data_IF_789359935609
#
_entry.id   IF_789359935609
#
_cell.length_a   1.000
_cell.length_b   1.000
_cell.length_c   1.000
_cell.angle_alpha   90.00
_cell.angle_beta   90.00
_cell.angle_gamma   90.00
#
_symmetry.space_group_name_H-M   'P 1'
#
loop_
_entity.id
_entity.type
_entity.pdbx_description
1 polymer ?
#
# COMPACT_ATOMS: atom_id res chain seq x y z
N UNK A 1 -4.45 31.50 12.41
CA UNK A 1 -3.86 32.56 12.06
C UNK A 1 -2.55 31.33 10.98
N UNK A 2 -2.24 31.67 10.38
CA UNK A 2 -1.30 30.92 9.41
C UNK A 2 0.18 32.09 9.18
N UNK A 3 0.75 31.59 9.63
CA UNK A 3 2.05 32.58 9.39
C UNK A 3 3.62 31.45 8.59
N UNK A 4 4.38 32.42 7.89
CA UNK A 4 5.61 31.68 7.67
C UNK A 4 6.49 32.12 8.17
N UNK A 5 7.30 31.29 8.91
CA UNK A 5 8.99 31.65 9.29
C UNK A 5 10.26 31.28 9.00
N UNK A 6 11.18 32.03 8.68
CA UNK A 6 12.38 31.62 8.45
C UNK A 6 13.28 31.81 9.40
N UNK A 7 14.42 30.35 9.61
CA UNK A 7 14.73 29.92 10.86
C UNK A 7 16.48 29.85 10.28
N UNK A 8 17.10 30.30 10.95
CA UNK A 8 18.65 29.92 10.83
C UNK A 8 19.00 28.80 11.56
N UNK A 9 20.17 28.36 10.87
CA UNK A 9 21.18 26.56 12.10
C UNK A 9 21.13 27.11 13.01
N UNK A 10 20.29 26.08 14.19
CA UNK A 10 21.01 26.28 15.56
C UNK A 10 19.96 27.09 16.19
N UNK A 11 18.67 27.65 15.33
CA UNK A 11 17.63 28.56 15.92
C UNK A 11 16.35 27.55 16.62
N UNK A 12 15.80 27.55 17.60
CA UNK A 12 14.54 26.64 18.07
C UNK A 12 13.31 27.26 17.28
N UNK A 13 12.51 26.26 16.74
CA UNK A 13 11.84 26.20 16.29
C UNK A 13 10.37 25.50 17.46
N UNK A 14 10.45 24.66 17.44
CA UNK A 14 9.50 25.12 18.43
C UNK A 14 10.04 24.32 20.18
N UNK A 15 10.40 25.27 21.26
CA UNK A 15 10.53 25.18 22.41
C UNK A 15 9.81 23.41 23.50
N UNK A 16 10.79 22.66 24.11
CA UNK A 16 10.05 22.12 24.81
C UNK A 16 9.33 22.58 26.26
N UNK A 17 7.96 21.98 26.82
CA UNK A 17 7.48 22.28 27.88
C UNK A 17 6.20 23.59 27.46
N UNK A 18 6.10 23.89 26.29
CA UNK A 18 5.08 24.55 25.96
C UNK A 18 3.71 23.34 25.73
N UNK A 19 2.41 24.46 25.40
CA UNK A 19 1.56 23.45 25.26
C UNK A 19 1.55 24.25 23.64
N UNK A 20 0.66 23.17 22.83
CA UNK A 20 1.06 23.08 21.45
C UNK A 20 -0.46 24.33 21.18
N UNK A 21 -0.64 24.53 20.04
CA UNK A 21 -1.51 26.02 19.24
C UNK A 21 -1.49 25.64 17.87
N UNK A 22 -2.10 24.55 17.80
CA UNK A 22 -1.89 23.58 16.57
C UNK A 22 -0.68 23.05 15.98
N UNK A 23 -0.56 22.97 14.58
CA UNK A 23 1.10 22.52 14.14
C UNK A 23 1.81 23.31 13.45
N UNK A 24 2.94 22.47 12.67
CA UNK A 24 4.06 23.40 12.00
C UNK A 24 4.12 22.35 10.73
N UNK A 25 4.21 22.93 9.60
CA UNK A 25 4.65 22.49 8.09
C UNK A 25 5.64 22.97 7.98
N UNK A 26 6.74 22.38 7.42
CA UNK A 26 8.40 22.28 7.13
C UNK A 26 8.12 22.79 5.51
N UNK A 27 8.50 23.85 5.27
CA UNK A 27 8.23 24.18 3.71
C UNK A 27 9.80 24.01 3.31
N UNK A 28 10.93 24.26 3.43
CA UNK A 28 12.10 23.89 3.14
C UNK A 28 13.21 23.49 4.58
N UNK A 29 14.65 22.83 4.30
CA UNK A 29 15.72 23.10 5.02
C UNK A 29 15.44 21.77 6.05
N UNK A 30 16.02 21.43 7.04
CA UNK A 30 16.03 20.21 7.86
C UNK A 30 15.83 20.63 9.54
N UNK A 31 15.28 19.99 10.16
CA UNK A 31 15.00 20.03 11.50
C UNK A 31 15.11 18.87 12.29
N UNK A 32 15.89 19.17 13.47
CA UNK A 32 16.17 17.93 14.06
C UNK A 32 15.02 18.22 15.75
N UNK A 33 14.89 16.87 16.17
CA UNK A 33 13.98 16.70 16.75
C UNK A 33 15.15 16.16 17.75
N UNK A 34 14.94 16.94 19.13
CA UNK A 34 15.69 16.73 20.43
C UNK A 34 15.00 16.44 21.65
N UNK A 35 15.36 15.46 22.12
CA UNK A 35 14.97 15.14 23.78
C UNK A 35 15.75 14.65 25.01
N UNK A 36 15.95 15.38 26.06
CA UNK A 36 17.37 15.36 27.10
C UNK A 36 18.39 15.23 26.18
N UNK A 37 18.80 16.10 25.48
CA UNK A 37 20.32 16.48 24.95
C UNK A 37 20.44 15.19 24.15
N UNK A 38 19.24 14.63 23.62
CA UNK A 38 20.15 13.79 22.14
C UNK A 38 18.54 13.69 21.21
N UNK A 39 19.71 13.54 20.05
CA UNK A 39 18.59 13.81 18.32
C UNK A 39 17.71 12.35 18.50
N UNK A 40 16.48 12.40 18.23
CA UNK A 40 15.83 11.24 18.32
C UNK A 40 15.61 10.90 16.87
N UNK A 41 15.15 12.24 16.03
CA UNK A 41 14.99 12.21 14.57
C UNK A 41 15.03 13.45 13.71
N UNK A 42 15.01 13.22 12.73
CA UNK A 42 15.28 14.95 12.31
C UNK A 42 14.33 14.83 10.90
N UNK A 43 13.41 16.42 10.55
CA UNK A 43 12.24 16.16 10.01
C UNK A 43 13.28 17.16 8.35
N UNK A 44 13.02 16.40 7.70
CA UNK A 44 14.31 16.76 6.06
C UNK A 44 12.87 17.03 5.17
N UNK A 45 11.86 16.66 5.14
CA UNK A 45 11.04 16.69 4.08
C UNK A 45 9.95 17.89 3.92
N UNK A 46 10.22 18.83 3.09
CA UNK A 46 8.69 19.75 3.03
C UNK A 46 7.89 19.33 2.30
N UNK A 47 6.80 19.33 3.55
CA UNK A 47 5.30 19.17 3.58
C UNK A 47 4.83 18.50 4.84
N UNK A 48 6.09 18.00 5.36
CA UNK A 48 5.84 17.42 6.54
C UNK A 48 5.43 18.01 7.91
N UNK A 49 4.32 17.44 8.61
CA UNK A 49 3.80 17.91 10.06
C UNK A 49 4.63 17.98 10.74
N UNK A 50 4.61 18.73 12.14
CA UNK A 50 5.26 18.29 13.28
C UNK A 50 5.09 19.13 14.09
N UNK A 51 4.68 19.24 15.46
CA UNK A 51 4.52 19.79 16.63
C UNK A 51 2.52 19.46 16.64
N UNK A 52 2.21 18.34 16.31
CA UNK A 52 1.05 18.54 16.62
C UNK A 52 0.53 17.41 17.81
N UNK A 53 1.38 16.64 17.85
CA UNK A 53 0.92 15.72 19.29
C UNK A 53 0.54 16.55 20.14
N UNK A 54 1.43 17.87 20.72
CA UNK A 54 1.07 18.68 22.04
C UNK A 54 -0.48 19.25 22.26
N UNK A 55 -1.08 19.32 21.02
CA UNK A 55 -2.66 20.30 20.70
C UNK A 55 -3.42 19.02 21.17
N UNK A 56 -3.12 17.66 19.83
CA UNK A 56 -3.85 16.58 19.81
C UNK A 56 -3.91 15.71 21.24
N UNK A 57 -3.14 15.95 21.99
CA UNK A 57 -3.38 15.20 23.26
C UNK A 57 -3.23 15.82 24.72
N UNK A 58 -3.21 17.03 24.07
CA UNK A 58 -3.38 18.00 25.51
C UNK A 58 -2.23 18.21 26.46
N UNK A 59 -0.92 17.73 26.03
CA UNK A 59 0.24 17.58 26.84
C UNK A 59 0.83 18.32 26.40
N UNK A 60 2.04 18.87 27.21
CA UNK A 60 3.45 19.73 26.83
C UNK A 60 4.41 19.00 26.09
N UNK A 61 4.67 19.70 24.95
CA UNK A 61 5.66 19.61 24.08
C UNK A 61 7.27 18.95 24.72
N UNK A 62 7.23 17.14 24.60
CA UNK A 62 8.72 16.82 25.44
C UNK A 62 9.46 16.55 24.63
N UNK A 63 9.87 17.41 23.32
CA UNK A 63 11.23 17.65 22.46
C UNK A 63 11.61 19.10 22.13
N UNK A 64 12.35 19.63 21.60
CA UNK A 64 12.51 20.33 21.15
C UNK A 64 12.71 19.96 19.93
N UNK A 65 11.97 21.29 18.81
CA UNK A 65 12.36 21.50 17.17
C UNK A 65 13.90 22.53 17.12
N UNK A 66 14.46 21.87 16.61
CA UNK A 66 16.08 22.94 15.82
C UNK A 66 15.85 22.89 14.80
N UNK A 67 16.21 24.11 13.99
CA UNK A 67 17.05 23.95 12.79
C UNK A 67 18.14 23.39 12.76
N UNK A 68 18.45 22.42 11.82
CA UNK A 68 19.96 21.84 11.59
C UNK A 68 20.34 22.32 10.45
N UNK A 69 19.51 23.07 9.50
CA UNK A 69 20.18 24.16 8.31
C UNK A 69 19.06 24.86 8.26
N UNK A 70 19.77 26.15 7.26
CA UNK A 70 18.42 27.37 7.44
C UNK A 70 16.97 26.93 6.70
N UNK A 71 15.90 27.16 7.65
CA UNK A 71 14.52 26.13 7.05
C UNK A 71 13.77 27.03 7.21
N UNK A 72 12.91 27.21 6.52
CA UNK A 72 11.55 28.07 6.20
C UNK A 72 10.18 26.60 6.97
N UNK A 73 9.43 27.35 7.65
CA UNK A 73 8.43 26.74 8.44
C UNK A 73 6.91 27.80 8.61
N UNK A 74 6.02 27.55 8.08
CA UNK A 74 4.90 27.54 8.06
C UNK A 74 4.04 26.89 9.78
N UNK A 75 3.51 27.94 10.23
CA UNK A 75 3.02 27.97 11.50
C UNK A 75 1.69 28.12 11.59
N UNK A 76 1.06 26.99 12.05
CA UNK A 76 -0.59 27.17 11.71
C UNK A 76 -1.71 27.18 13.36
N UNK A 77 -1.42 28.37 13.58
CA UNK A 77 -1.83 28.68 14.90
C UNK A 77 -3.47 28.84 15.18
N UNK A 78 -4.15 27.21 14.58
CA UNK A 78 -5.64 27.05 14.84
C UNK A 78 -5.52 26.04 15.14
N UNK A 79 -6.87 25.47 16.01
CA UNK A 79 -7.26 24.33 16.62
C UNK A 79 -6.96 23.22 15.69
N UNK A 80 -6.49 22.04 15.84
CA UNK A 80 -6.51 21.44 14.71
C UNK A 80 -7.99 20.26 14.44
N UNK A 81 -9.06 20.70 15.54
CA UNK A 81 -10.49 20.03 15.64
C UNK A 81 -10.96 21.00 14.59
N UNK A 82 -10.74 22.51 14.71
CA UNK A 82 -11.70 24.12 13.94
C UNK A 82 -10.91 23.15 12.52
N UNK A 83 -9.26 23.29 12.47
CA UNK A 83 -8.75 22.46 11.18
C UNK A 83 -9.75 21.29 10.28
N UNK A 84 -9.85 20.38 11.33
CA UNK A 84 -10.61 19.26 10.64
C UNK A 84 -12.21 19.52 10.30
N UNK A 85 -12.93 20.12 11.32
CA UNK A 85 -14.53 20.42 10.43
C UNK A 85 -13.90 21.63 9.38
N UNK A 86 -13.19 22.46 9.15
CA UNK A 86 -13.49 22.88 7.70
C UNK A 86 -12.50 22.26 6.86
N UNK A 87 -11.90 21.20 6.99
CA UNK A 87 -11.62 20.63 5.81
C UNK A 87 -11.02 19.10 6.68
N UNK A 88 -12.17 18.23 6.51
CA UNK A 88 -11.91 16.80 7.07
C UNK A 88 -10.54 15.77 6.45
N UNK A 89 -10.48 16.42 5.16
CA UNK A 89 -9.28 15.51 4.77
C UNK A 89 -8.38 15.54 5.30
N UNK A 90 -7.57 17.08 6.33
CA UNK A 90 -6.59 17.19 7.06
C UNK A 90 -6.75 15.87 8.66
N UNK A 91 -7.55 15.57 8.61
CA UNK A 91 -7.58 14.58 9.63
C UNK A 91 -7.03 13.39 9.03
N UNK A 92 -7.36 12.90 7.98
CA UNK A 92 -6.44 11.74 7.02
C UNK A 92 -5.03 11.80 7.13
N UNK A 93 -4.28 13.23 7.08
CA UNK A 93 -3.18 13.03 6.70
C UNK A 93 -2.55 13.29 8.07
N UNK A 94 -3.14 13.57 9.30
CA UNK A 94 -2.51 13.49 10.90
C UNK A 94 -2.15 12.22 10.91
N UNK A 95 -3.79 11.46 10.89
CA UNK A 95 -3.65 9.99 11.25
C UNK A 95 -2.75 8.96 10.47
N UNK A 96 -2.32 9.62 9.52
CA UNK A 96 -1.50 8.55 8.77
C UNK A 96 -0.30 8.77 8.80
N UNK A 97 0.40 10.25 9.24
CA UNK A 97 1.69 10.94 9.91
C UNK A 97 1.80 10.15 11.65
N UNK A 98 0.79 10.24 12.39
CA UNK A 98 0.77 9.66 13.38
C UNK A 98 0.97 8.05 13.29
N UNK A 99 0.06 7.30 12.95
CA UNK A 99 0.12 6.00 12.57
C UNK A 99 1.77 5.58 12.06
N UNK A 100 2.46 6.38 11.27
CA UNK A 100 3.76 5.98 10.76
C UNK A 100 4.42 6.05 11.74
N UNK A 101 4.74 7.17 12.55
CA UNK A 101 5.30 6.99 13.14
C UNK A 101 5.56 6.00 14.61
N UNK A 102 4.25 5.44 14.92
CA UNK A 102 4.08 4.84 15.94
C UNK A 102 4.47 3.49 15.24
N UNK A 103 4.29 2.79 13.81
CA UNK A 103 4.67 2.13 13.78
C UNK A 103 6.07 1.96 13.20
N UNK A 104 7.00 2.73 12.96
CA UNK A 104 8.39 2.82 13.29
C UNK A 104 8.97 2.57 14.67
N UNK A 105 8.04 3.37 15.28
CA UNK A 105 8.87 3.18 16.70
C UNK A 105 8.65 2.04 17.43
N UNK A 106 7.20 1.42 17.26
CA UNK A 106 7.44 0.20 17.38
C UNK A 106 8.19 -1.10 16.97
N UNK A 107 8.88 -1.00 15.42
CA UNK A 107 9.36 -2.00 15.04
C UNK A 107 10.56 -1.75 15.87
N UNK A 108 11.48 -0.88 15.80
CA UNK A 108 12.87 -0.56 16.56
C UNK A 108 12.57 -0.34 18.01
N UNK A 109 11.36 -1.11 19.16
CA UNK A 109 11.28 -1.45 20.06
C UNK A 109 11.40 -3.03 20.08
N UNK A 110 11.09 -3.63 18.78
CA UNK A 110 10.81 -5.09 18.75
C UNK A 110 12.25 -5.68 18.40
N UNK A 111 12.71 -4.68 17.90
CA UNK A 111 14.63 -5.27 17.65
C UNK A 111 15.36 -5.32 18.85
N UNK A 112 14.77 -4.74 19.46
CA UNK A 112 15.55 -4.91 20.97
C UNK A 112 15.60 -6.16 21.64
N UNK A 113 14.59 -6.72 21.72
CA UNK A 113 14.44 -7.88 22.50
C UNK A 113 14.80 -9.39 21.55
N UNK A 114 15.19 -9.31 20.37
CA UNK A 114 15.77 -10.33 19.70
C UNK A 114 17.13 -11.12 20.08
N UNK A 115 18.00 -10.52 20.95
CA UNK A 115 19.15 -10.58 21.49
C UNK A 115 19.13 -11.38 23.27
N UNK A 116 17.25 -11.54 23.10
CA UNK A 116 16.83 -12.68 24.55
C UNK A 116 15.99 -13.74 23.85
N UNK A 117 16.85 -14.77 23.14
CA UNK A 117 15.88 -15.91 22.69
C UNK A 117 14.90 -16.28 23.81
N UNK A 118 13.92 -16.69 24.00
CA UNK A 118 13.28 -17.53 24.67
C UNK A 118 12.23 -18.70 24.02
N UNK A 119 11.12 -17.44 23.09
CA UNK A 119 10.33 -18.21 22.00
C UNK A 119 10.56 -18.61 20.89
N UNK A 120 11.91 -19.96 20.45
CA UNK A 120 11.87 -20.41 19.56
C UNK A 120 11.08 -21.85 20.16
N UNK A 121 10.69 -22.33 20.98
CA UNK A 121 10.27 -23.55 21.26
C UNK A 121 9.08 -23.67 21.94
N UNK A 122 7.31 -23.79 21.17
CA UNK A 122 6.28 -24.31 21.61
C UNK A 122 5.55 -24.18 20.64
N UNK A 123 5.99 -24.69 19.02
CA UNK A 123 5.53 -25.92 18.14
C UNK A 123 4.44 -26.69 19.10
N UNK A 124 2.67 -26.46 19.61
CA UNK A 124 1.56 -26.45 19.35
C UNK A 124 0.67 -26.13 20.58
N UNK A 125 -0.01 -26.29 19.97
CA UNK A 125 -2.10 -26.16 20.47
C UNK A 125 -1.86 -24.93 21.96
N UNK A 126 -2.25 -23.73 21.70
CA UNK A 126 -3.38 -23.35 21.96
C UNK A 126 -3.60 -22.07 21.56
N UNK A 127 -4.89 -21.92 20.85
CA UNK A 127 -5.60 -20.78 20.04
C UNK A 127 -5.45 -19.71 20.47
N UNK A 128 -4.52 -18.31 20.40
CA UNK A 128 -4.86 -17.27 20.60
C UNK A 128 -5.76 -16.02 19.69
N UNK A 129 -7.39 -15.89 20.19
CA UNK A 129 -8.50 -15.49 19.57
C UNK A 129 -8.45 -13.92 19.28
N UNK A 130 -7.18 -13.48 19.88
CA UNK A 130 -6.79 -11.73 19.52
C UNK A 130 -5.81 -11.03 18.51
N UNK A 131 -5.62 -12.10 17.91
CA UNK A 131 -4.53 -11.45 16.89
C UNK A 131 -5.06 -11.32 15.30
N UNK A 132 -6.35 -11.50 15.14
CA UNK A 132 -7.02 -12.30 13.86
C UNK A 132 -8.11 -10.90 13.49
N UNK A 133 -7.96 -9.84 13.07
CA UNK A 133 -8.65 -8.30 12.82
C UNK A 133 -8.32 -8.19 11.42
N UNK A 134 -7.27 -8.67 10.43
CA UNK A 134 -7.06 -8.21 9.38
C UNK A 134 -6.66 -9.53 7.85
N UNK A 135 -7.00 -10.58 8.34
CA UNK A 135 -7.08 -12.04 7.38
C UNK A 135 -8.13 -11.44 6.23
N UNK A 136 -8.01 -11.07 4.73
CA UNK A 136 -8.84 -11.45 4.11
C UNK A 136 -9.60 -12.72 3.87
N UNK A 137 -10.87 -12.49 3.81
CA UNK A 137 -11.62 -14.40 4.19
C UNK A 137 -12.51 -14.08 2.63
N UNK A 138 -12.16 -15.17 1.86
CA UNK A 138 -13.30 -15.26 0.78
C UNK A 138 -14.05 -16.44 0.68
N UNK A 139 -15.52 -16.48 0.42
CA UNK A 139 -16.23 -17.50 0.70
C UNK A 139 -16.81 -17.79 -0.97
N UNK A 140 -16.23 -18.94 -1.66
CA UNK A 140 -16.63 -19.11 -2.64
C UNK A 140 -17.74 -20.83 -2.62
N UNK A 141 -18.81 -20.32 -4.10
CA UNK A 141 -19.85 -21.29 -3.45
C UNK A 141 -19.92 -21.74 -5.15
N UNK A 142 -19.76 -22.53 -5.26
CA UNK A 142 -19.41 -23.73 -6.68
C UNK A 142 -19.75 -25.21 -6.28
N UNK A 143 -20.45 -26.64 -6.90
CA UNK A 143 -20.78 -27.45 -6.87
C UNK A 143 -19.31 -28.27 -7.47
N UNK A 144 -18.50 -27.55 -8.04
CA UNK A 144 -17.26 -28.55 -8.53
C UNK A 144 -15.93 -28.33 -7.90
N UNK A 145 -15.41 -28.91 -7.24
CA UNK A 145 -14.43 -29.12 -6.62
C UNK A 145 -13.39 -28.52 -7.40
N UNK A 146 -13.29 -28.89 -8.46
CA UNK A 146 -11.96 -28.22 -9.77
C UNK A 146 -12.22 -26.48 -9.42
N UNK A 147 -13.32 -25.75 -9.26
CA UNK A 147 -13.41 -24.59 -9.45
C UNK A 147 -13.13 -23.88 -8.46
N UNK A 148 -13.06 -24.61 -7.51
CA UNK A 148 -13.05 -23.81 -5.64
C UNK A 148 -11.24 -24.26 -5.77
N UNK A 149 -10.69 -25.54 -6.55
CA UNK A 149 -9.24 -25.58 -5.73
C UNK A 149 -8.55 -24.24 -7.01
N UNK A 150 -9.18 -24.05 -8.40
CA UNK A 150 -8.63 -23.29 -9.06
C UNK A 150 -8.14 -21.58 -8.52
N UNK A 151 -9.22 -21.32 -7.65
CA UNK A 151 -9.38 -20.08 -7.01
C UNK A 151 -8.81 -20.21 -5.78
N UNK A 152 -8.45 -21.04 -5.16
CA UNK A 152 -8.09 -21.59 -4.63
C UNK A 152 -6.79 -21.02 -4.25
N UNK A 153 -5.75 -21.76 -5.69
CA UNK A 153 -4.64 -21.68 -5.70
C UNK A 153 -4.54 -20.14 -6.64
N UNK A 154 -5.31 -19.72 -7.23
CA UNK A 154 -5.26 -18.22 -7.55
C UNK A 154 -4.98 -17.28 -6.32
N UNK A 155 -5.78 -17.28 -5.27
CA UNK A 155 -5.35 -16.29 -4.31
C UNK A 155 -4.72 -16.44 -3.13
N UNK A 156 -3.83 -18.08 -3.41
CA UNK A 156 -2.98 -18.16 -2.68
C UNK A 156 -1.94 -17.66 -2.46
N UNK A 157 -1.54 -16.57 -3.51
CA UNK A 157 -0.39 -15.80 -3.66
C UNK A 157 -0.76 -14.06 -2.72
N UNK A 158 -1.92 -13.86 -2.13
CA UNK A 158 -2.47 -12.47 -1.98
C UNK A 158 -2.98 -12.81 0.15
N UNK A 159 -1.88 -14.09 0.31
CA UNK A 159 -2.31 -14.62 1.97
C UNK A 159 -3.77 -14.21 1.86
N UNK A 160 -4.40 -14.53 1.10
CA UNK A 160 -6.43 -14.37 1.29
C UNK A 160 -6.62 -16.15 2.20
N UNK A 161 -7.31 -16.00 3.10
CA UNK A 161 -8.25 -17.38 3.60
C UNK A 161 -9.08 -17.18 2.69
N UNK A 162 -9.61 -18.65 2.26
CA UNK A 162 -10.62 -19.42 1.10
C UNK A 162 -11.42 -20.00 1.76
N UNK A 163 -12.65 -19.86 2.01
CA UNK A 163 -13.82 -21.02 2.31
C UNK A 163 -14.55 -21.42 1.45
N UNK A 164 -14.97 -22.59 1.24
CA UNK A 164 -16.05 -23.33 0.18
C UNK A 164 -17.14 -23.67 0.54
N UNK A 165 -18.21 -23.41 -0.37
CA UNK A 165 -19.60 -23.75 0.03
C UNK A 165 -20.04 -24.44 -1.64
N UNK A 166 -20.47 -25.68 -1.33
CA UNK A 166 -20.88 -26.52 -2.49
C UNK A 166 -22.15 -26.36 -2.61
N UNK A 167 -23.23 -25.69 -1.91
CA UNK A 167 -24.87 -25.46 -1.70
C UNK A 167 -24.82 -24.06 -1.15
N UNK A 168 -26.47 -23.63 -1.61
CA UNK A 168 -26.86 -22.93 -0.69
C UNK A 168 -26.53 -22.93 1.21
N UNK A 169 -26.86 -24.04 1.32
CA UNK A 169 -27.23 -24.66 2.92
C UNK A 169 -25.79 -24.22 3.54
N UNK A 170 -25.25 -24.89 2.80
CA UNK A 170 -23.97 -24.55 3.50
C UNK A 170 -22.78 -23.36 3.46
N UNK A 171 -23.35 -22.33 2.23
CA UNK A 171 -22.72 -21.39 2.63
C UNK A 171 -23.60 -20.19 3.41
N UNK A 172 -25.01 -20.61 2.90
CA UNK A 172 -25.88 -19.65 4.54
C UNK A 172 -25.07 -19.75 6.17
N UNK A 173 -24.68 -21.60 6.53
CA UNK A 173 -23.95 -21.89 7.31
C UNK A 173 -22.77 -21.29 8.15
N UNK A 174 -22.08 -21.04 6.49
CA UNK A 174 -20.84 -20.28 6.56
C UNK A 174 -20.77 -18.85 7.00
N UNK A 175 -21.93 -18.32 6.48
CA UNK A 175 -22.14 -16.78 6.63
C UNK A 175 -22.40 -16.46 8.03
N UNK A 176 -23.39 -17.38 9.01
CA UNK A 176 -23.47 -17.45 9.97
C UNK A 176 -22.28 -17.12 11.24
N UNK A 177 -21.48 -18.50 10.96
CA UNK A 177 -20.45 -18.67 11.78
C UNK A 177 -19.10 -17.53 11.52
N UNK A 178 -18.98 -17.25 10.46
CA UNK A 178 -17.78 -16.60 10.05
C UNK A 178 -18.43 -14.64 9.06
N UNK A 179 -17.52 -14.22 9.33
CA UNK A 179 -17.76 -13.04 8.23
C UNK A 179 -16.91 -12.64 6.94
N UNK A 180 -17.26 -12.35 5.80
CA UNK A 180 -16.50 -12.24 4.51
C UNK A 180 -15.92 -10.95 4.11
N UNK A 181 -14.66 -10.90 3.77
CA UNK A 181 -14.57 -9.66 2.74
C UNK A 181 -14.81 -9.99 1.45
N UNK A 182 -15.15 -10.81 0.79
CA UNK A 182 -15.95 -11.11 -0.37
C UNK A 182 -16.88 -12.46 -0.67
N UNK A 183 -17.62 -12.67 -1.46
CA UNK A 183 -18.34 -13.81 -1.70
C UNK A 183 -18.79 -14.20 -3.55
N UNK A 184 -18.25 -15.17 -3.64
CA UNK A 184 -18.29 -15.36 -5.16
C UNK A 184 -19.21 -16.73 -5.31
N UNK A 185 -20.21 -17.09 -6.01
CA UNK A 185 -20.92 -17.54 -6.38
C UNK A 185 -21.28 -17.60 -7.92
N UNK A 186 -21.08 -19.08 -8.57
CA UNK A 186 -20.77 -19.63 -9.46
C UNK A 186 -22.63 -19.98 -9.94
N UNK A 187 -22.79 -19.06 -10.98
CA UNK A 187 -24.18 -18.78 -12.16
C UNK A 187 -25.03 -20.11 -12.67
N UNK A 188 -23.97 -21.55 -12.48
CA UNK A 188 -23.92 -22.12 -13.00
C UNK A 188 -24.63 -23.17 -11.76
N UNK A 189 -24.86 -22.53 -11.25
CA UNK A 189 -26.02 -23.27 -10.09
C UNK A 189 -27.08 -23.94 -10.32
N UNK A 190 -27.92 -24.85 -10.07
CA UNK A 190 -29.43 -25.37 -10.50
C UNK A 190 -30.08 -24.29 -10.50
N UNK A 191 -30.90 -23.83 -11.43
CA UNK A 191 -32.42 -22.78 -11.01
C UNK A 191 -31.86 -21.41 -10.97
N UNK A 192 -32.15 -20.99 -9.85
CA UNK A 192 -32.36 -19.54 -9.35
C UNK A 192 -31.83 -19.77 -8.14
N UNK A 193 -30.73 -20.70 -7.94
CA UNK A 193 -30.32 -20.74 -6.76
C UNK A 193 -29.26 -19.84 -6.58
N UNK A 194 -28.35 -18.84 -7.48
CA UNK A 194 -26.92 -18.27 -7.41
C UNK A 194 -28.29 -16.84 -6.73
N UNK A 195 -28.93 -16.33 -7.44
CA UNK A 195 -29.76 -15.14 -6.99
C UNK A 195 -30.60 -15.33 -6.14
N UNK A 196 -30.96 -16.52 -5.66
CA UNK A 196 -31.80 -16.73 -4.30
C UNK A 196 -30.65 -16.75 -3.07
N UNK A 197 -29.31 -17.38 -3.35
CA UNK A 197 -28.84 -16.97 -2.26
C UNK A 197 -28.15 -15.62 -1.92
N UNK A 198 -27.80 -15.24 -3.23
CA UNK A 198 -27.67 -13.86 -2.54
C UNK A 198 -28.25 -12.74 -2.26
N UNK A 199 -30.05 -13.02 -2.47
CA UNK A 199 -30.46 -12.40 -1.65
C UNK A 199 -30.67 -12.27 -0.19
N UNK A 200 -30.73 -13.74 -0.13
CA UNK A 200 -30.56 -14.55 1.74
C UNK A 200 -29.24 -13.94 2.36
N UNK A 201 -28.23 -13.67 1.39
CA UNK A 201 -26.74 -13.28 2.06
C UNK A 201 -27.20 -11.88 2.40
N UNK A 202 -27.77 -10.69 1.26
CA UNK A 202 -28.57 -9.54 1.83
C UNK A 202 -28.95 -9.22 3.08
N UNK A 203 -29.98 -10.44 3.77
CA UNK A 203 -30.34 -10.04 4.90
C UNK A 203 -30.09 -10.93 6.06
N UNK A 204 -28.49 -11.66 5.82
CA UNK A 204 -28.01 -11.89 6.87
C UNK A 204 -27.33 -10.42 7.48
N UNK A 205 -27.23 -10.41 9.04
CA UNK A 205 -26.20 -9.53 9.41
C UNK A 205 -24.63 -9.48 9.27
N UNK A 206 -24.14 -11.20 9.03
CA UNK A 206 -22.66 -10.97 9.17
C UNK A 206 -21.98 -10.87 8.04
N UNK A 207 -22.82 -10.85 6.80
CA UNK A 207 -23.06 -10.18 5.71
C UNK A 207 -22.97 -9.54 4.18
N UNK A 208 -24.01 -8.67 5.13
CA UNK A 208 -24.99 -8.10 4.15
C UNK A 208 -24.71 -6.58 3.52
N UNK A 209 -23.50 -6.62 3.93
CA UNK A 209 -22.35 -5.40 3.47
C UNK A 209 -21.55 -6.08 2.27
N UNK A 210 -21.61 -7.03 2.60
CA UNK A 210 -20.44 -8.17 2.07
C UNK A 210 -20.73 -8.27 0.35
N UNK A 211 -19.33 -7.53 -0.34
CA UNK A 211 -19.53 -7.79 -2.24
C UNK A 211 -19.51 -9.29 -2.29
N UNK A 212 -20.58 -9.28 -3.36
CA UNK A 212 -21.03 -11.17 -4.09
C UNK A 212 -20.64 -10.38 -5.49
N UNK A 213 -20.17 -11.46 -5.73
CA UNK A 213 -19.46 -11.38 -7.03
C UNK A 213 -19.70 -13.11 -7.83
N UNK A 214 -20.61 -12.47 -9.30
CA UNK A 214 -20.92 -13.81 -9.78
C UNK A 214 -19.99 -14.62 -10.55
N UNK A 215 -19.82 -15.69 -10.75
CA UNK A 215 -18.69 -16.85 -11.89
C UNK A 215 -19.49 -17.07 -12.78
N UNK A 216 -19.33 -16.50 -14.08
CA UNK A 216 -19.98 -16.54 -15.13
C UNK A 216 -19.20 -17.47 -16.32
N UNK A 217 -19.65 -18.52 -16.86
CA UNK A 217 -19.12 -19.03 -18.50
C UNK A 217 -19.44 -18.56 -18.86
N UNK A 218 -17.89 -18.03 -19.80
CA UNK A 218 -17.55 -17.60 -20.91
C UNK A 218 -18.32 -17.46 -22.42
N UNK A 219 -19.02 -16.46 -22.93
CA UNK A 219 -19.86 -16.84 -23.90
C UNK A 219 -21.65 -16.73 -23.38
N UNK A 220 -21.95 -16.86 -21.79
CA UNK A 220 -23.22 -16.80 -21.23
C UNK A 220 -23.62 -15.53 -20.65
N UNK A 221 -24.31 -14.96 -21.74
CA UNK A 221 -24.50 -13.54 -21.93
C UNK A 221 -25.95 -13.57 -21.04
N UNK A 222 -26.81 -14.56 -21.20
CA UNK A 222 -28.18 -14.31 -20.11
C UNK A 222 -27.34 -14.53 -18.93
N UNK A 223 -26.83 -15.48 -18.31
CA UNK A 223 -26.36 -15.06 -16.64
C UNK A 223 -25.62 -14.30 -16.56
N UNK A 224 -24.82 -13.57 -17.29
CA UNK A 224 -24.58 -11.93 -17.04
C UNK A 224 -25.44 -10.84 -17.09
N UNK A 225 -26.79 -11.40 -17.77
CA UNK A 225 -27.37 -9.84 -17.39
C UNK A 225 -28.11 -10.54 -16.40
N UNK A 226 -28.18 -11.58 -15.86
CA UNK A 226 -29.53 -11.93 -14.65
C UNK A 226 -28.15 -11.34 -13.46
N UNK A 227 -26.94 -12.04 -13.64
CA UNK A 227 -26.45 -11.35 -12.31
C UNK A 227 -26.27 -9.84 -12.15
N UNK A 228 -26.11 -9.29 -13.27
CA UNK A 228 -26.08 -7.53 -13.12
C UNK A 228 -27.71 -6.76 -12.79
N UNK A 229 -28.65 -7.68 -13.34
CA UNK A 229 -30.04 -7.45 -12.30
C UNK A 229 -30.36 -7.55 -11.11
N UNK A 230 -29.85 -8.50 -10.48
CA UNK A 230 -29.93 -8.97 -9.72
C UNK A 230 -29.23 -8.49 -8.11
N UNK A 231 -28.13 -7.41 -8.85
CA UNK A 231 -27.42 -6.76 -7.92
C UNK A 231 -26.27 -7.27 -7.51
N UNK A 232 -25.54 -8.48 -8.20
CA UNK A 232 -23.95 -8.84 -8.22
C UNK A 232 -23.28 -7.26 -8.60
N UNK A 233 -22.23 -7.47 -7.42
CA UNK A 233 -21.40 -6.28 -6.95
C UNK A 233 -20.18 -6.33 -8.66
N UNK A 234 -19.93 -7.49 -9.00
CA UNK A 234 -19.12 -7.84 -10.16
C UNK A 234 -19.00 -9.38 -10.88
N UNK A 235 -18.59 -9.30 -12.01
CA UNK A 235 -18.40 -10.63 -12.07
C UNK A 235 -16.80 -11.34 -12.81
N UNK A 236 -16.45 -12.32 -12.36
CA UNK A 236 -15.51 -13.35 -13.55
C UNK A 236 -16.01 -14.13 -14.83
N UNK A 237 -14.82 -14.53 -15.19
CA UNK A 237 -15.32 -15.54 -16.11
C UNK A 237 -14.60 -16.74 -16.40
N UNK A 238 -15.31 -17.45 -16.34
CA UNK A 238 -14.45 -18.99 -16.08
C UNK A 238 -14.19 -19.77 -18.10
N UNK A 239 -13.05 -19.87 -18.41
CA UNK A 239 -11.98 -20.43 -17.29
C UNK A 239 -11.13 -19.23 -16.66
N UNK A 240 -10.79 -18.74 -15.38
CA UNK A 240 -10.37 -18.20 -14.67
C UNK A 240 -8.78 -17.62 -14.74
N UNK A 241 -9.03 -15.95 -15.41
CA UNK A 241 -7.64 -15.74 -15.74
C UNK A 241 -7.03 -14.98 -14.20
N UNK A 242 -5.98 -15.23 -13.62
CA UNK A 242 -5.57 -15.29 -11.87
C UNK A 242 -5.51 -13.56 -11.99
N UNK A 243 -4.92 -12.87 -13.13
CA UNK A 243 -4.91 -11.44 -13.40
C UNK A 243 -6.20 -10.66 -12.87
N UNK A 244 -7.01 -11.14 -13.68
CA UNK A 244 -7.76 -10.69 -13.73
C UNK A 244 -8.72 -10.77 -12.78
N UNK A 245 -8.82 -12.10 -12.16
CA UNK A 245 -9.66 -12.64 -11.05
C UNK A 245 -9.38 -11.16 -9.76
N UNK A 246 -7.68 -11.43 -9.27
CA UNK A 246 -7.34 -10.91 -8.03
C UNK A 246 -7.68 -9.63 -8.62
N UNK A 247 -7.78 -8.90 -9.62
CA UNK A 247 -7.74 -7.43 -9.77
C UNK A 247 -9.29 -6.69 -9.65
N UNK A 248 -10.32 -7.67 -10.00
CA UNK A 248 -12.19 -7.62 -9.38
C UNK A 248 -11.84 -7.42 -8.20
N UNK A 249 -11.02 -8.73 -7.42
CA UNK A 249 -11.45 -8.60 -6.21
C UNK A 249 -10.97 -7.50 -5.21
N UNK A 250 -9.61 -7.18 -5.88
CA UNK A 250 -9.07 -6.01 -5.45
C UNK A 250 -9.91 -4.67 -5.20
N UNK A 251 -10.42 -4.40 -6.50
CA UNK A 251 -11.30 -3.80 -6.65
C UNK A 251 -12.93 -3.55 -6.21
N UNK A 252 -13.65 -4.89 -6.02
CA UNK A 252 -14.75 -4.85 -4.87
C UNK A 252 -14.88 -5.15 -3.71
N UNK A 253 -13.46 -5.16 -3.18
CA UNK A 253 -13.17 -5.14 -1.69
C UNK A 253 -12.45 -3.71 -1.30
N UNK A 254 -12.31 -2.76 -2.02
CA UNK A 254 -12.15 -1.49 -1.89
C UNK A 254 -10.48 -2.15 -1.26
N UNK A 255 -9.62 -2.69 -1.78
CA UNK A 255 -8.25 -3.21 -1.27
C UNK A 255 -7.43 -2.13 -2.97
N UNK A 256 -6.41 -1.72 -2.48
CA UNK A 256 -5.25 -1.12 -2.98
C UNK A 256 -4.77 -2.38 -3.90
N UNK A 257 -5.21 -2.43 -5.01
CA UNK A 257 -4.64 -2.95 -5.81
C UNK A 257 -3.24 -2.85 -6.21
N UNK A 258 -2.93 -1.71 -6.13
CA UNK A 258 -1.40 -1.29 -6.93
C UNK A 258 -0.58 -1.87 -5.42
N UNK A 259 -1.18 -2.63 -4.83
CA UNK A 259 -0.26 -3.46 -4.27
C UNK A 259 0.70 -4.47 -4.30
N UNK A 260 -0.09 -5.04 -5.17
CA UNK A 260 0.43 -6.23 -6.78
C UNK A 260 1.99 -5.94 -6.95
N UNK A 261 1.80 -4.82 -7.38
CA UNK A 261 3.04 -4.49 -7.84
C UNK A 261 3.98 -3.73 -7.36
N UNK A 262 3.47 -2.75 -6.25
CA UNK A 262 4.32 -1.31 -5.42
C UNK A 262 4.20 -2.24 -4.42
N UNK A 263 5.79 -2.13 -3.50
CA UNK A 263 6.00 -2.54 -2.26
C UNK A 263 6.60 -1.29 -1.84
N UNK A 264 6.18 -1.19 -0.50
CA UNK A 264 7.40 -0.56 0.52
C UNK A 264 8.27 -1.57 0.75
N UNK A 265 9.75 -1.60 0.92
CA UNK A 265 10.58 -2.12 1.47
C UNK A 265 11.61 -1.02 2.16
N UNK A 266 11.82 -1.08 3.49
CA UNK A 266 12.85 -0.24 3.68
C UNK A 266 12.34 1.18 3.29
N UNK A 267 13.56 2.00 2.55
CA UNK A 267 13.37 3.04 2.63
C UNK A 267 13.41 3.55 0.88
N UNK A 268 12.61 2.38 0.07
CA UNK A 268 12.37 1.99 -1.16
C UNK A 268 11.34 1.64 -1.70
N UNK A 269 10.49 2.79 -2.63
CA UNK A 269 9.25 2.00 -3.68
C UNK A 269 9.75 0.65 -4.56
N UNK A 270 9.76 -0.20 -4.44
CA UNK A 270 9.63 -1.24 -5.21
C UNK A 270 8.57 -1.56 -5.76
N UNK A 271 8.69 -1.73 -7.47
CA UNK A 271 8.01 -2.09 -8.56
C UNK A 271 8.04 -3.17 -8.36
N UNK A 272 7.43 -3.83 -8.79
CA UNK A 272 7.77 -5.67 -9.23
C UNK A 272 6.82 -5.41 -10.52
N UNK A 273 7.56 -5.64 -11.94
CA UNK A 273 7.25 -6.01 -13.33
C UNK A 273 6.23 -7.08 -13.51
N UNK A 274 5.03 -7.33 -13.45
CA UNK A 274 4.57 -8.84 -13.94
C UNK A 274 4.71 -9.74 -15.35
N UNK A 275 5.22 -10.99 -15.03
CA UNK A 275 5.72 -11.82 -16.24
C UNK A 275 4.59 -11.65 -17.59
N UNK A 276 3.05 -11.37 -16.89
CA UNK A 276 1.89 -11.84 -17.75
C UNK A 276 1.24 -10.03 -17.66
N UNK A 277 1.29 -9.11 -18.94
CA UNK A 277 1.25 -8.13 -18.81
C UNK A 277 0.26 -7.85 -19.81
N UNK A 278 -1.15 -8.32 -19.47
CA UNK A 278 -2.89 -7.99 -20.26
C UNK A 278 -2.70 -7.11 -19.65
N UNK A 279 -3.74 -6.72 -20.92
CA UNK A 279 -3.93 -4.93 -21.60
C UNK A 279 -4.93 -4.61 -19.92
N UNK A 280 -5.39 -5.48 -19.36
CA UNK A 280 -6.24 -5.56 -17.79
C UNK A 280 -5.07 -4.92 -16.77
N UNK A 281 -4.20 -5.44 -16.90
CA UNK A 281 -2.87 -5.23 -15.26
C UNK A 281 -2.05 -3.92 -15.98
N UNK A 282 -2.06 -3.84 -17.45
CA UNK A 282 -0.75 -2.83 -17.79
C UNK A 282 -1.83 -1.53 -16.98
N UNK A 283 -3.37 -1.16 -17.75
CA UNK A 283 -4.46 0.04 -17.03
C UNK A 283 -4.50 -0.46 -15.88
N UNK A 284 -4.57 -0.94 -15.20
CA UNK A 284 -4.22 -1.42 -13.33
C UNK A 284 -2.98 -0.90 -12.54
N UNK A 285 -2.37 -0.80 -13.41
CA UNK A 285 -0.75 -0.22 -13.35
C UNK A 285 -0.70 1.49 -13.25
N UNK A 286 -0.84 1.62 -14.67
CA UNK A 286 -1.29 2.95 -15.17
C UNK A 286 -1.85 3.82 -14.46
N UNK A 287 -3.44 3.21 -14.06
CA UNK A 287 -3.73 4.29 -13.18
C UNK A 287 -3.69 4.05 -11.45
N UNK A 288 -2.77 3.54 -11.13
CA UNK A 288 -2.12 3.83 -10.08
C UNK A 288 -1.01 4.59 -10.22
N UNK A 289 -0.24 4.49 -10.82
CA UNK A 289 1.13 5.12 -10.64
C UNK A 289 1.05 6.24 -10.58
N UNK A 290 0.46 7.15 -10.46
CA UNK A 290 0.83 8.67 -10.31
C UNK A 290 0.37 8.66 -8.96
N UNK A 291 -0.80 8.11 -7.97
CA UNK A 291 -0.51 7.95 -6.59
C UNK A 291 0.44 7.39 -6.39
N UNK A 292 0.75 6.09 -6.71
CA UNK A 292 2.00 5.91 -6.02
C UNK A 292 3.09 6.22 -5.42
N UNK A 293 3.89 7.29 -7.03
CA UNK A 293 4.74 7.87 -7.09
C UNK A 293 4.61 9.26 -5.72
N UNK A 294 3.31 9.49 -6.15
CA UNK A 294 3.20 10.66 -5.28
C UNK A 294 3.24 10.46 -3.34
N UNK A 295 2.65 9.32 -3.18
CA UNK A 295 2.70 9.00 -2.20
C UNK A 295 3.90 8.43 -1.94
N UNK A 296 4.82 7.88 -2.44
CA UNK A 296 5.94 7.46 -2.01
C UNK A 296 6.71 9.02 -1.72
N UNK A 297 7.07 9.92 -2.43
CA UNK A 297 7.72 11.22 -2.22
C UNK A 297 6.96 12.09 -0.74
N UNK A 298 5.43 11.61 -0.46
CA UNK A 298 4.99 12.04 0.49
C UNK A 298 5.41 11.19 1.84
N UNK A 299 6.09 10.54 1.44
CA UNK A 299 6.68 9.58 2.77
C UNK A 299 8.40 9.42 2.77
N UNK A 300 8.98 10.18 2.05
CA UNK A 300 10.34 10.56 1.88
C UNK A 300 11.19 9.92 0.89
N UNK A 301 10.53 8.65 0.37
CA UNK A 301 11.10 7.49 -0.12
C UNK A 301 11.59 8.79 -1.44
N UNK A 302 12.71 8.70 -1.86
CA UNK A 302 13.26 9.14 -3.14
C UNK A 302 13.83 7.90 -3.98
N UNK A 303 14.14 6.74 -3.35
CA UNK A 303 14.90 5.32 -4.24
C UNK A 303 13.48 4.54 -4.82
N UNK A 304 13.85 4.33 -5.63
CA UNK A 304 13.26 3.39 -6.65
C UNK A 304 13.91 2.77 -7.03
N UNK A 305 13.58 1.00 -7.14
CA UNK A 305 13.75 -0.10 -7.15
C UNK A 305 12.63 -0.49 -8.44
N UNK A 306 13.23 -0.75 -9.63
CA UNK A 306 11.95 -1.37 -10.67
C UNK A 306 12.55 -2.89 -10.84
N UNK A 307 11.79 -3.55 -10.82
CA UNK A 307 12.04 -5.00 -10.81
C UNK A 307 11.69 -5.82 -11.95
N UNK A 308 12.53 -6.72 -12.96
CA UNK A 308 12.11 -6.57 -13.95
C UNK A 308 12.56 -8.43 -14.17
N UNK A 309 12.84 -8.91 -13.33
CA UNK A 309 13.95 -10.05 -13.21
C UNK A 309 12.79 -11.66 -13.85
N UNK A 310 11.55 -10.90 -13.50
CA UNK A 310 11.01 -12.36 -13.81
C UNK A 310 10.37 -12.38 -15.07
N UNK A 311 10.70 -11.42 -16.48
CA UNK A 311 10.76 -10.90 -17.61
C UNK A 311 11.76 -11.66 -18.52
N UNK A 312 11.43 -12.92 -19.36
CA UNK A 312 12.18 -13.58 -19.93
C UNK A 312 12.92 -12.75 -21.07
N UNK A 313 12.48 -11.86 -21.72
CA UNK A 313 12.40 -10.63 -22.70
C UNK A 313 12.12 -9.18 -22.56
N UNK A 314 12.84 -8.22 -22.47
CA UNK A 314 11.83 -6.91 -22.88
C UNK A 314 10.64 -6.75 -23.97
N UNK A 315 9.64 -7.03 -23.81
CA UNK A 315 8.27 -7.31 -24.70
C UNK A 315 7.45 -5.43 -24.66
N UNK A 316 7.10 -5.40 -25.36
CA UNK A 316 6.82 -4.25 -26.06
C UNK A 316 5.85 -3.61 -24.58
N UNK A 317 5.07 -4.31 -23.83
CA UNK A 317 4.48 -3.71 -23.18
C UNK A 317 5.02 -3.33 -21.92
N UNK A 318 6.29 -4.45 -21.67
CA UNK A 318 6.99 -3.99 -20.16
C UNK A 318 7.54 -2.75 -21.05
N UNK A 319 8.28 -2.41 -21.62
CA UNK A 319 9.15 -1.56 -22.24
C UNK A 319 8.34 0.03 -21.77
N UNK A 320 6.92 -0.31 -22.34
CA UNK A 320 5.79 0.63 -22.22
C UNK A 320 5.54 0.73 -20.67
N UNK A 321 5.17 0.10 -19.78
CA UNK A 321 4.82 0.28 -18.07
C UNK A 321 6.01 0.39 -17.60
N UNK A 322 7.19 0.47 -18.27
CA UNK A 322 8.22 0.71 -17.62
C UNK A 322 8.71 2.53 -17.79
N UNK A 323 8.76 2.53 -18.94
CA UNK A 323 9.17 4.01 -19.77
C UNK A 323 8.36 4.90 -19.12
N UNK A 324 6.70 4.76 -19.13
CA UNK A 324 5.54 5.81 -18.70
C UNK A 324 5.82 5.89 -17.39
N UNK A 325 6.23 4.89 -16.49
CA UNK A 325 6.21 5.09 -15.16
C UNK A 325 7.68 5.90 -14.59
N UNK A 326 8.79 5.75 -15.82
CA UNK A 326 10.11 6.86 -16.02
C UNK A 326 9.97 8.03 -16.05
N UNK A 327 8.89 7.94 -17.37
CA UNK A 327 8.58 9.59 -18.04
C UNK A 327 7.64 10.28 -17.02
N UNK A 328 6.71 9.44 -16.18
CA UNK A 328 5.98 10.18 -15.21
C UNK A 328 6.97 10.80 -13.87
N UNK A 329 7.98 9.76 -13.33
CA UNK A 329 8.87 10.54 -12.43
C UNK A 329 9.68 11.78 -13.04
N UNK A 330 10.06 11.74 -14.09
CA UNK A 330 11.06 12.87 -15.12
C UNK A 330 9.93 14.13 -15.05
N UNK A 331 8.61 13.90 -15.59
CA UNK A 331 7.46 14.82 -15.81
C UNK A 331 7.03 15.51 -14.44
N UNK A 332 7.68 14.84 -13.57
CA UNK A 332 7.22 15.89 -12.03
C UNK A 332 8.21 16.42 -11.31
N UNK A 333 9.43 15.92 -11.86
CA UNK A 333 10.51 16.83 -11.57
C UNK A 333 11.05 16.20 -10.07
N UNK A 334 11.01 15.14 -10.14
CA UNK A 334 11.25 14.86 -8.44
C UNK A 334 12.42 14.42 -8.70
N UNK A 335 12.72 14.23 -7.39
CA UNK A 335 14.62 14.14 -7.11
C UNK A 335 14.62 12.23 -6.71
N UNK A 336 13.90 11.52 -7.74
CA UNK A 336 13.68 10.39 -7.46
C UNK A 336 15.47 9.91 -8.13
N UNK A 337 15.82 8.63 -7.53
CA UNK A 337 16.75 8.24 -8.11
C UNK A 337 16.35 6.44 -8.20
N UNK A 338 16.86 5.73 -9.25
CA UNK A 338 16.54 4.96 -9.84
C UNK A 338 17.38 3.45 -9.67
N UNK A 339 17.10 2.47 -9.66
CA UNK A 339 17.69 0.93 -9.64
C UNK A 339 17.18 0.30 -10.45
N UNK A 340 17.26 -0.51 -12.09
CA UNK A 340 16.46 -1.63 -12.47
C UNK A 340 17.31 -3.02 -11.95
N UNK A 341 16.29 -4.04 -11.59
CA UNK A 341 16.70 -5.28 -10.91
C UNK A 341 16.84 -6.12 -12.56
N UNK A 342 17.27 -6.32 -13.11
CA UNK A 342 17.53 -6.72 -14.65
C UNK A 342 18.03 -8.18 -14.87
N UNK A 343 18.14 -9.40 -15.68
CA UNK A 343 18.98 -10.25 -15.86
C UNK A 343 18.73 -10.49 -17.02
N UNK A 344 19.75 -11.22 -17.36
CA UNK A 344 20.23 -11.85 -19.10
C UNK A 344 20.66 -10.72 -19.84
N UNK A 345 21.21 -11.12 -21.54
CA UNK A 345 21.73 -10.01 -21.88
C UNK A 345 21.53 -8.82 -22.33
N UNK A 346 19.95 -8.34 -22.43
CA UNK A 346 19.28 -7.57 -23.01
C UNK A 346 18.92 -6.30 -21.59
N UNK A 347 19.50 -7.15 -20.94
CA UNK A 347 18.70 -6.26 -19.32
C UNK A 347 19.82 -4.74 -19.51
N UNK A 348 20.98 -3.83 -20.46
CA UNK A 348 21.40 -2.58 -20.56
C UNK A 348 20.44 -2.18 -21.63
N UNK A 349 19.71 -3.07 -22.10
CA UNK A 349 18.33 -2.29 -22.72
C UNK A 349 17.31 -1.34 -22.33
N UNK A 350 17.17 -1.02 -20.67
CA UNK A 350 16.36 -1.00 -20.12
C UNK A 350 16.97 1.03 -19.75
N UNK A 351 17.77 1.00 -20.12
CA UNK A 351 18.24 2.43 -19.76
C UNK A 351 18.32 3.16 -21.33
N UNK A 352 18.31 2.71 -22.13
CA UNK A 352 17.43 3.61 -23.28
C UNK A 352 15.96 3.70 -23.56
N UNK A 353 15.47 3.59 -22.32
CA UNK A 353 14.11 4.52 -21.68
C UNK A 353 14.32 5.71 -21.77
N UNK A 354 13.38 6.50 -21.85
CA UNK A 354 13.93 8.28 -21.26
C UNK A 354 13.56 7.70 -19.86
N UNK A 355 14.39 8.62 -19.12
CA UNK A 355 14.18 9.03 -17.66
C UNK A 355 14.56 7.51 -16.91
N UNK A 356 15.49 6.31 -17.48
CA UNK A 356 16.23 5.69 -17.02
C UNK A 356 17.86 5.61 -17.81
N UNK A 357 18.41 7.05 -18.06
CA UNK A 357 19.78 6.61 -18.50
C UNK A 357 20.53 6.42 -17.62
N UNK A 358 20.24 7.09 -16.25
CA UNK A 358 21.31 7.23 -15.42
C UNK A 358 20.95 6.32 -13.98
N UNK A 359 19.99 5.39 -14.49
CA UNK A 359 19.81 4.34 -13.25
C UNK A 359 20.75 3.27 -13.72
N UNK A 360 21.15 2.85 -12.15
CA UNK A 360 21.92 1.41 -12.31
C UNK A 360 21.59 -0.29 -12.99
N UNK A 361 21.73 -0.86 -13.68
CA UNK A 361 21.58 -1.89 -13.99
C UNK A 361 21.87 -3.32 -12.90
N UNK A 362 20.76 -3.87 -12.45
CA UNK A 362 21.81 -4.67 -11.42
C UNK A 362 20.76 -6.22 -11.08
N UNK A 363 22.14 -7.00 -10.78
CA UNK A 363 21.94 -8.13 -11.20
C UNK A 363 20.76 -8.73 -9.96
N UNK A 364 20.32 -8.21 -8.94
CA UNK A 364 19.29 -8.43 -7.75
C UNK A 364 19.28 -7.28 -6.78
N UNK A 365 18.06 -7.36 -6.09
CA UNK A 365 17.50 -6.48 -4.88
C UNK A 365 18.71 -6.04 -4.28
N UNK A 366 19.63 -7.14 -3.49
CA UNK A 366 20.58 -6.50 -2.84
C UNK A 366 21.65 -5.34 -3.48
N UNK A 367 21.76 -5.70 -4.85
CA UNK A 367 22.72 -5.10 -5.44
C UNK A 367 22.42 -3.93 -5.71
N UNK A 368 21.33 -3.59 -6.19
CA UNK A 368 20.61 -2.80 -6.34
C UNK A 368 20.17 -1.67 -5.11
N UNK A 369 19.69 -2.38 -4.06
CA UNK A 369 20.04 -1.43 -2.34
C UNK A 369 21.49 -0.63 -2.20
N UNK A 370 22.23 -1.29 -2.61
CA UNK A 370 23.98 -1.07 -2.31
C UNK A 370 24.17 -0.03 -3.31
N UNK A 371 23.60 0.09 -4.60
CA UNK A 371 23.71 0.99 -5.60
C UNK A 371 23.28 2.31 -5.39
N UNK A 372 22.04 1.94 -5.00
CA UNK A 372 21.44 3.41 -4.65
C UNK A 372 21.89 3.50 -2.62
N UNK A 373 22.74 3.30 -2.03
CA UNK A 373 23.17 3.99 -1.15
C UNK A 373 24.42 4.07 -1.10
N UNK A 374 25.41 3.99 -2.68
CA UNK A 374 26.52 4.39 -2.57
C UNK A 374 26.57 5.69 -3.18
N UNK A 375 25.76 6.03 -3.97
CA UNK A 375 25.79 7.39 -4.85
C UNK A 375 25.00 8.10 -4.11
N UNK A 376 24.65 8.21 -2.52
CA UNK A 376 24.07 9.11 -1.67
C UNK A 376 25.29 9.53 -0.92
N UNK A 377 26.66 8.73 -1.06
CA UNK A 377 27.82 9.41 -0.09
C UNK A 377 28.63 9.94 -1.27
N UNK A 378 28.98 9.96 -2.47
CA UNK A 378 29.22 10.89 -3.62
C UNK A 378 29.19 12.21 -4.11
N UNK A 379 27.71 12.51 -3.41
CA UNK A 379 26.96 13.61 -3.29
C UNK A 379 27.27 14.13 -2.46
N UNK A 380 27.44 13.77 -1.02
CA UNK A 380 28.05 14.92 0.20
C UNK A 380 29.21 14.79 0.25
N UNK A 381 30.23 14.04 -0.26
CA UNK A 381 31.86 14.36 -0.93
C UNK A 381 31.80 15.90 -1.73
N UNK A 382 31.02 16.36 -2.62
CA UNK A 382 31.35 17.60 -3.67
C UNK A 382 30.12 18.81 -2.99
N UNK A 383 29.63 18.69 -1.90
CA UNK A 383 29.56 19.57 -1.09
C UNK A 383 30.46 20.32 -0.12
#
# INVERSE_FOLDING_TARGET
MIRLEEYKEGEVVLPEGELGKGFCILESGVLEVIRGGRILSEIDMPGAIFGELSELLSLKRDAVIRAKTPSKVRHIEESIASIVDKNPKVALKLLRTLGRRLYRMNRVAIRQDEDSNIFEKADKEVVDETANSNKVRILIVDDKPNIIKQLTDIFARSEWVVESAHDEASAIRACEHHGFSAILISMALPDETAVDLRRKLKTNHNVLNTPVLAMIVKGDEPALKKALNSGFSDCITKPFDANKTEAVMYKVMDLDSSARYFKFVDDYLYFKVPEDLSNFVINDIKENMDNRIRNTINEGIVKLIIDVSELEEPSEEAIEVVGEFAEKIEDMKLPMRGAIVATGDDAEMWNNLDGCEEWGICSDLNNAKEHLAQEAVSEEEEE
#
